data_IF_690941676410
#
_entry.id   IF_690941676410
#
_cell.length_a   1.000
_cell.length_b   1.000
_cell.length_c   1.000
_cell.angle_alpha   90.00
_cell.angle_beta   90.00
_cell.angle_gamma   90.00
#
_symmetry.space_group_name_H-M   'P 1'
#
loop_
_entity.id
_entity.type
_entity.pdbx_description
1 polymer ?
#
# COMPACT_ATOMS: atom_id res chain seq x y z
N UNK A 1 -72.05 -66.78 19.55
CA UNK A 1 -70.45 -66.99 19.54
C UNK A 1 -69.81 -66.73 18.32
N UNK A 2 -68.88 -65.41 18.77
CA UNK A 2 -68.21 -64.09 17.88
C UNK A 2 -66.64 -65.05 18.15
N UNK A 3 -65.69 -64.73 17.81
CA UNK A 3 -64.35 -65.10 17.57
C UNK A 3 -64.00 -66.16 16.22
N UNK A 4 -62.84 -65.52 15.36
CA UNK A 4 -62.13 -64.46 15.21
C UNK A 4 -61.45 -64.27 14.04
N UNK A 5 -61.78 -63.03 12.81
CA UNK A 5 -61.44 -62.67 12.12
C UNK A 5 -60.03 -62.87 11.83
N UNK A 6 -59.19 -63.43 11.07
CA UNK A 6 -57.95 -63.03 10.22
C UNK A 6 -57.39 -61.50 10.80
N UNK A 7 -56.05 -61.52 11.34
CA UNK A 7 -55.70 -60.65 11.15
C UNK A 7 -54.06 -61.26 11.77
N UNK A 8 -53.91 -61.36 10.23
CA UNK A 8 -52.12 -61.73 9.59
C UNK A 8 -51.80 -60.74 10.33
N UNK A 9 -50.78 -60.69 11.33
CA UNK A 9 -49.92 -59.61 11.77
C UNK A 9 -48.83 -59.05 11.00
N UNK A 10 -48.46 -59.45 10.16
CA UNK A 10 -47.42 -59.11 9.58
C UNK A 10 -47.87 -59.02 8.30
N UNK A 11 -49.19 -58.21 7.62
CA UNK A 11 -49.92 -57.66 6.49
C UNK A 11 -49.25 -56.29 6.68
N UNK A 12 -49.23 -55.51 8.18
CA UNK A 12 -49.11 -54.62 8.55
C UNK A 12 -47.76 -54.01 8.76
N UNK A 13 -46.42 -54.95 8.20
CA UNK A 13 -45.33 -54.61 8.18
C UNK A 13 -44.65 -53.98 6.99
N UNK A 14 -45.87 -53.32 6.18
CA UNK A 14 -45.52 -52.56 4.72
C UNK A 14 -45.42 -51.33 4.80
N UNK A 15 -44.60 -50.56 5.79
CA UNK A 15 -44.84 -49.05 5.78
C UNK A 15 -43.74 -48.93 6.97
N UNK A 16 -42.68 -49.73 7.26
CA UNK A 16 -41.69 -48.45 7.39
C UNK A 16 -41.17 -47.73 6.35
N UNK A 17 -41.36 -46.64 6.19
CA UNK A 17 -40.37 -45.22 5.43
C UNK A 17 -39.61 -45.33 6.32
N UNK A 18 -38.01 -46.59 5.87
CA UNK A 18 -36.98 -45.82 6.34
C UNK A 18 -36.67 -44.40 5.87
N UNK A 19 -36.33 -43.62 6.70
CA UNK A 19 -35.83 -42.21 6.83
C UNK A 19 -35.17 -42.14 5.43
N UNK A 20 -35.66 -41.72 4.56
CA UNK A 20 -34.76 -41.11 3.39
C UNK A 20 -33.89 -40.56 3.44
N UNK A 21 -32.55 -40.95 3.98
CA UNK A 21 -31.28 -40.67 4.56
C UNK A 21 -31.21 -38.66 3.52
N UNK A 22 -31.24 -37.42 4.97
CA UNK A 22 -31.40 -36.54 4.15
C UNK A 22 -30.55 -36.58 3.54
N UNK A 23 -30.73 -36.27 1.79
CA UNK A 23 -30.41 -36.17 0.79
C UNK A 23 -29.42 -34.96 0.94
N UNK A 24 -28.14 -35.33 0.62
CA UNK A 24 -26.93 -35.00 1.48
C UNK A 24 -26.90 -33.36 0.21
N UNK A 25 -27.97 -32.86 0.22
CA UNK A 25 -28.52 -32.06 -0.49
C UNK A 25 -27.54 -30.85 -0.57
N UNK A 26 -27.01 -29.77 -1.74
CA UNK A 26 -25.76 -28.82 -1.80
C UNK A 26 -25.73 -27.65 -0.74
N UNK A 27 -24.25 -28.37 -0.09
CA UNK A 27 -23.46 -26.85 0.68
C UNK A 27 -24.91 -25.31 0.37
N UNK A 28 -25.54 -25.22 1.39
CA UNK A 28 -26.12 -23.87 0.86
C UNK A 28 -25.64 -22.47 0.34
N UNK A 29 -26.15 -22.22 -1.10
CA UNK A 29 -25.67 -21.30 -1.59
C UNK A 29 -25.01 -20.61 -0.72
N UNK A 30 -25.56 -19.99 0.50
CA UNK A 30 -24.73 -18.81 1.59
C UNK A 30 -23.24 -19.33 1.71
N UNK A 31 -22.56 -20.64 1.83
CA UNK A 31 -21.91 -20.82 1.84
C UNK A 31 -20.20 -20.65 0.85
N UNK A 32 -21.15 -20.63 -0.40
CA UNK A 32 -20.44 -20.33 -1.56
C UNK A 32 -19.87 -18.82 -1.71
N UNK A 33 -21.74 -18.12 -1.12
CA UNK A 33 -21.00 -16.69 -0.77
C UNK A 33 -19.80 -16.26 0.35
N UNK A 34 -20.21 -16.67 1.02
CA UNK A 34 -19.32 -17.07 2.34
C UNK A 34 -17.90 -16.68 2.11
N UNK A 35 -17.56 -18.54 1.06
CA UNK A 35 -16.36 -18.73 0.61
C UNK A 35 -15.70 -17.79 -0.37
N UNK A 36 -16.58 -16.73 -0.98
CA UNK A 36 -16.21 -16.13 -2.09
C UNK A 36 -15.91 -14.80 -1.34
N UNK A 37 -16.74 -14.65 -0.54
CA UNK A 37 -16.34 -12.96 0.30
C UNK A 37 -15.19 -12.87 1.52
N UNK A 38 -14.73 -14.29 1.69
CA UNK A 38 -13.48 -14.86 2.38
C UNK A 38 -12.49 -14.52 1.33
N UNK A 39 -12.31 -15.00 0.44
CA UNK A 39 -11.31 -15.24 -0.63
C UNK A 39 -11.47 -13.34 -1.15
N UNK A 40 -12.38 -12.88 -1.86
CA UNK A 40 -12.45 -11.44 -1.73
C UNK A 40 -11.62 -10.60 -0.98
N UNK A 41 -11.82 -10.48 0.24
CA UNK A 41 -11.07 -10.34 1.96
C UNK A 41 -9.83 -10.83 1.79
N UNK A 42 -9.25 -11.79 1.26
CA UNK A 42 -8.06 -12.38 1.66
C UNK A 42 -7.28 -11.64 0.04
N UNK A 43 -7.84 -11.74 -0.69
CA UNK A 43 -6.98 -10.79 -1.90
C UNK A 43 -6.89 -9.33 -1.55
N UNK A 44 -7.79 -8.89 -0.81
CA UNK A 44 -7.86 -7.11 -0.79
C UNK A 44 -6.46 -7.12 0.22
N UNK A 45 -6.45 -8.14 1.40
CA UNK A 45 -5.59 -8.37 2.47
C UNK A 45 -4.07 -8.58 2.09
N UNK A 46 -4.06 -9.18 1.26
CA UNK A 46 -2.46 -9.39 0.53
C UNK A 46 -2.36 -8.26 -0.25
N UNK A 47 -3.44 -7.67 -1.52
CA UNK A 47 -2.64 -6.53 -2.12
C UNK A 47 -2.56 -5.29 -1.42
N UNK A 48 -3.21 -5.02 0.23
CA UNK A 48 -3.02 -4.44 1.05
C UNK A 48 -1.65 -4.14 1.41
N UNK A 49 -1.54 -5.73 1.72
CA UNK A 49 0.02 -5.57 3.06
C UNK A 49 1.19 -5.84 1.74
N UNK A 50 0.77 -6.41 0.89
CA UNK A 50 2.14 -6.24 -0.90
C UNK A 50 2.31 -4.50 -0.64
N UNK A 51 1.09 -4.16 -0.88
CA UNK A 51 1.76 -2.59 -1.48
C UNK A 51 2.29 -1.96 -0.39
N UNK A 52 1.87 -2.11 1.24
CA UNK A 52 2.55 -1.91 2.80
C UNK A 52 4.33 -2.53 2.53
N UNK A 53 4.36 -3.82 2.21
CA UNK A 53 5.96 -4.13 2.23
C UNK A 53 7.04 -3.71 1.60
N UNK A 54 5.99 -3.42 -0.04
CA UNK A 54 6.76 -3.08 -1.14
C UNK A 54 7.31 -1.74 -0.59
N UNK A 55 6.38 -0.48 -0.10
CA UNK A 55 7.04 0.72 0.21
C UNK A 55 8.07 0.68 1.22
N UNK A 56 7.93 -0.01 2.55
CA UNK A 56 9.28 -0.48 3.13
C UNK A 56 10.76 -0.94 2.32
N UNK A 57 10.76 -1.73 2.06
CA UNK A 57 12.08 -2.33 0.90
C UNK A 57 12.11 -1.10 0.17
N UNK A 58 11.23 -0.44 -0.78
CA UNK A 58 11.70 0.86 -1.80
C UNK A 58 12.60 1.77 -1.02
N UNK A 59 11.71 1.96 0.16
CA UNK A 59 12.77 2.80 0.85
C UNK A 59 14.03 2.58 1.94
N UNK A 60 14.08 1.44 2.01
CA UNK A 60 15.40 0.93 2.34
C UNK A 60 16.66 0.93 1.61
N UNK A 61 16.26 0.35 0.66
CA UNK A 61 17.14 0.50 -1.06
C UNK A 61 17.70 2.25 -1.01
N UNK A 62 16.60 2.66 -1.11
CA UNK A 62 16.87 4.34 -1.38
C UNK A 62 17.80 5.09 -0.39
N UNK A 63 17.71 4.37 0.82
CA UNK A 63 19.36 4.86 2.05
C UNK A 63 19.97 3.91 1.92
N UNK A 64 20.02 2.83 1.51
CA UNK A 64 21.53 2.19 1.10
C UNK A 64 22.03 2.77 0.11
N UNK A 65 21.39 3.42 -0.92
CA UNK A 65 22.33 4.40 -2.20
C UNK A 65 22.56 5.42 -1.87
N UNK A 66 21.70 6.25 -0.79
CA UNK A 66 22.29 7.61 -0.18
C UNK A 66 23.51 7.54 0.45
N UNK A 67 23.83 6.13 1.06
CA UNK A 67 24.86 6.03 2.18
C UNK A 67 26.17 5.45 1.02
N UNK A 68 25.45 5.04 -0.37
CA UNK A 68 26.52 4.74 -1.27
C UNK A 68 27.41 6.13 -1.74
N UNK A 69 26.22 6.87 -2.05
CA UNK A 69 26.43 8.55 -2.74
C UNK A 69 27.17 9.65 -1.33
N UNK A 70 26.84 9.21 -0.37
CA UNK A 70 27.84 10.01 0.77
C UNK A 70 29.43 9.47 1.03
N UNK A 71 29.30 7.96 0.16
CA UNK A 71 30.64 7.51 0.76
C UNK A 71 31.99 7.84 -0.80
N UNK A 72 30.83 8.00 -1.37
CA UNK A 72 31.76 8.60 -2.67
C UNK A 72 31.41 10.02 -3.22
N UNK A 73 31.70 10.61 -2.01
CA UNK A 73 31.67 11.93 -2.25
C UNK A 73 30.96 12.61 -3.70
N UNK A 74 29.11 12.03 -3.76
CA UNK A 74 28.71 12.59 -4.93
C UNK A 74 28.28 13.76 -5.22
N UNK A 75 28.14 14.45 -6.81
CA UNK A 75 27.73 15.79 -6.37
C UNK A 75 25.71 15.65 -6.38
N UNK A 76 25.76 17.54 -6.35
CA UNK A 76 24.32 17.69 -6.04
C UNK A 76 23.24 17.15 -7.05
N UNK A 77 23.78 16.77 -8.52
CA UNK A 77 22.84 15.88 -9.44
C UNK A 77 22.35 15.02 -9.04
N UNK A 78 23.43 13.94 -8.45
CA UNK A 78 23.27 12.50 -8.02
C UNK A 78 22.57 12.51 -6.58
N UNK A 79 22.43 13.31 -5.74
CA UNK A 79 21.76 13.82 -4.69
C UNK A 79 19.78 13.83 -5.01
N UNK A 80 19.86 14.90 -5.92
CA UNK A 80 18.62 14.95 -6.31
C UNK A 80 17.96 14.06 -7.17
N UNK A 81 19.31 13.27 -7.88
CA UNK A 81 18.45 12.34 -8.95
C UNK A 81 17.68 11.37 -7.85
N UNK A 82 18.18 10.69 -6.61
CA UNK A 82 18.02 10.06 -5.90
C UNK A 82 17.11 10.14 -5.27
N UNK A 83 16.76 11.70 -5.13
CA UNK A 83 15.13 11.91 -4.26
C UNK A 83 14.43 12.25 -4.86
N UNK A 84 14.35 12.63 -6.62
CA UNK A 84 13.05 11.99 -7.80
C UNK A 84 12.97 11.13 -7.87
N UNK A 85 14.07 9.87 -8.08
CA UNK A 85 13.76 8.57 -7.44
C UNK A 85 12.98 8.16 -6.54
N UNK A 86 13.26 8.36 -5.42
CA UNK A 86 12.68 7.95 -4.27
C UNK A 86 10.65 9.41 -4.24
N UNK A 87 10.73 10.05 -4.85
CA UNK A 87 9.84 10.53 -5.23
C UNK A 87 8.72 9.71 -6.33
N UNK A 88 9.18 8.93 -7.58
CA UNK A 88 8.95 8.64 -8.35
C UNK A 88 8.17 6.84 -7.71
N UNK A 89 8.61 6.59 -6.73
CA UNK A 89 8.30 5.25 -5.58
C UNK A 89 6.83 5.37 -5.24
N UNK A 90 6.56 6.65 -4.60
CA UNK A 90 4.95 7.30 -3.94
C UNK A 90 4.49 8.06 -4.90
N UNK A 91 4.58 8.79 -6.05
CA UNK A 91 3.60 9.47 -6.79
C UNK A 91 3.79 8.94 -8.28
N UNK A 92 2.44 9.36 -8.74
CA UNK A 92 2.51 8.50 -10.13
C UNK A 92 3.76 10.05 -11.40
N UNK A 93 4.38 9.07 -11.56
CA UNK A 93 5.25 9.25 -12.75
C UNK A 93 4.73 10.77 -13.82
N UNK A 94 4.08 10.94 -14.04
CA UNK A 94 3.20 12.14 -14.46
C UNK A 94 3.50 13.41 -13.50
N UNK A 95 2.77 13.43 -12.39
CA UNK A 95 3.18 14.34 -11.90
C UNK A 95 4.48 14.30 -11.05
N UNK A 96 5.07 14.10 -11.01
CA UNK A 96 6.77 14.17 -10.71
C UNK A 96 7.64 14.53 -11.59
N UNK A 97 7.67 13.81 -12.88
CA UNK A 97 8.28 14.23 -14.09
C UNK A 97 8.66 15.27 -14.59
N UNK A 98 6.63 15.83 -14.32
CA UNK A 98 6.63 17.36 -14.76
C UNK A 98 7.21 18.36 -13.91
N UNK A 99 8.26 18.27 -12.57
CA UNK A 99 8.46 18.93 -11.76
C UNK A 99 9.99 19.58 -12.21
N UNK A 100 10.64 20.62 -12.54
CA UNK A 100 11.80 21.04 -12.64
C UNK A 100 11.57 22.35 -12.00
N UNK A 101 12.98 22.28 -11.29
CA UNK A 101 13.30 23.80 -10.84
C UNK A 101 13.13 24.18 -9.48
N UNK A 102 12.45 25.38 -9.55
CA UNK A 102 11.17 25.95 -8.60
C UNK A 102 10.38 25.04 -7.91
N UNK A 103 9.67 24.30 -9.21
CA UNK A 103 8.44 23.40 -8.76
C UNK A 103 8.86 22.02 -8.12
N UNK A 104 10.26 21.72 -8.31
CA UNK A 104 10.49 20.11 -8.07
C UNK A 104 11.13 20.71 -6.33
N UNK A 105 11.33 21.92 -6.11
CA UNK A 105 11.87 22.23 -4.48
C UNK A 105 10.66 22.76 -3.94
N UNK A 106 9.64 23.11 -4.46
CA UNK A 106 8.48 23.52 -3.64
C UNK A 106 7.81 22.28 -3.28
N UNK A 107 7.93 21.07 -3.94
CA UNK A 107 7.04 19.73 -4.36
C UNK A 107 8.18 19.19 -2.35
N UNK A 108 9.38 19.15 -2.96
CA UNK A 108 10.41 18.73 -1.81
C UNK A 108 9.86 19.51 -0.34
N UNK A 109 9.63 20.77 -0.52
CA UNK A 109 9.25 21.08 0.93
C UNK A 109 7.88 21.13 1.25
N UNK A 110 7.44 20.52 0.59
CA UNK A 110 5.45 20.21 0.52
C UNK A 110 5.28 19.15 1.36
N UNK A 111 6.13 18.18 1.30
CA UNK A 111 6.54 16.90 2.28
C UNK A 111 7.48 16.83 3.01
N UNK A 112 8.57 18.10 3.26
CA UNK A 112 8.93 18.01 3.92
C UNK A 112 8.45 17.95 5.71
N UNK A 113 9.28 17.62 6.62
CA UNK A 113 8.72 18.27 7.97
C UNK A 113 9.68 19.33 8.47
N UNK A 114 10.47 19.78 8.12
CA UNK A 114 11.72 21.12 8.45
C UNK A 114 12.19 21.43 7.03
N UNK A 115 12.50 22.58 6.86
CA UNK A 115 12.61 23.33 5.89
C UNK A 115 13.88 22.54 5.20
N UNK A 116 14.08 22.22 3.92
CA UNK A 116 15.00 21.22 3.22
C UNK A 116 16.24 22.13 2.30
N UNK A 117 16.87 22.20 2.54
CA UNK A 117 18.09 22.77 1.62
C UNK A 117 17.83 24.68 2.35
N UNK A 118 18.83 25.28 1.91
CA UNK A 118 18.56 26.55 2.44
C UNK A 118 17.90 27.51 2.04
N UNK A 119 18.24 28.23 0.62
CA UNK A 119 17.35 29.13 -0.43
C UNK A 119 17.17 28.34 -1.77
N UNK A 120 15.81 28.36 -1.94
CA UNK A 120 15.37 28.33 -3.30
C UNK A 120 15.98 27.99 -4.43
N UNK A 121 16.61 29.76 -4.67
CA UNK A 121 17.52 30.29 -5.85
C UNK A 121 19.30 29.80 -5.55
N UNK A 122 19.31 29.53 -4.24
CA UNK A 122 20.66 28.59 -4.05
C UNK A 122 20.37 27.11 -4.42
N UNK A 123 19.55 26.53 -3.99
CA UNK A 123 19.10 25.29 -4.62
C UNK A 123 19.03 25.13 -6.22
N UNK A 124 18.51 25.90 -6.84
CA UNK A 124 18.19 25.79 -8.46
C UNK A 124 19.49 26.02 -8.82
N UNK A 125 20.48 26.92 -8.50
CA UNK A 125 21.73 27.11 -9.09
C UNK A 125 22.82 26.06 -8.66
N UNK A 126 22.49 25.10 -7.53
CA UNK A 126 23.47 23.93 -7.28
C UNK A 126 22.76 23.25 -8.44
N UNK A 127 21.89 22.92 -8.98
CA UNK A 127 20.83 22.08 -9.62
C UNK A 127 21.39 22.20 -11.11
N UNK A 128 21.44 23.42 -11.82
CA UNK A 128 21.83 23.78 -12.70
C UNK A 128 23.22 24.14 -13.41
N UNK A 129 23.93 24.27 -12.45
CA UNK A 129 25.41 24.54 -12.27
C UNK A 129 26.26 23.07 -12.93
N UNK A 130 27.59 23.18 -13.80
CA UNK A 130 28.01 22.20 -14.42
C UNK A 130 29.66 23.02 -14.21
N UNK A 131 30.49 22.36 -13.34
CA UNK A 131 30.29 21.13 -12.56
C UNK A 131 29.36 21.40 -11.41
N UNK A 132 28.59 20.60 -11.25
CA UNK A 132 27.94 20.26 -9.93
C UNK A 132 28.67 20.33 -8.42
N UNK A 133 28.24 21.12 -7.43
CA UNK A 133 29.02 21.34 -6.21
C UNK A 133 29.08 19.96 -5.42
N UNK A 134 29.70 19.62 -5.19
CA UNK A 134 30.00 18.33 -4.39
C UNK A 134 28.76 18.52 -3.24
N UNK A 135 28.17 17.56 -2.91
CA UNK A 135 27.37 17.64 -1.74
C UNK A 135 28.07 17.45 -0.44
N UNK A 136 27.37 18.36 0.91
CA UNK A 136 27.66 18.61 2.30
C UNK A 136 27.11 17.43 3.12
N UNK A 137 28.06 17.18 4.01
CA UNK A 137 27.40 16.21 4.80
C UNK A 137 25.69 16.41 5.64
N UNK A 138 25.37 17.63 5.71
CA UNK A 138 24.42 18.42 5.65
C UNK A 138 23.45 18.27 4.79
N UNK A 139 23.83 18.13 3.41
CA UNK A 139 22.62 17.70 2.26
C UNK A 139 22.35 16.27 2.24
N UNK A 140 23.51 15.28 2.46
CA UNK A 140 22.67 13.84 3.04
C UNK A 140 22.08 13.93 4.05
N UNK A 141 21.89 14.48 5.08
CA UNK A 141 21.35 14.31 6.27
C UNK A 141 20.10 15.10 5.83
N UNK A 142 19.68 15.92 5.23
CA UNK A 142 19.03 16.40 5.09
C UNK A 142 17.67 15.92 3.79
N UNK A 143 18.36 15.16 3.48
CA UNK A 143 18.10 14.01 2.03
C UNK A 143 17.34 13.01 3.12
N UNK A 144 18.03 12.48 3.60
CA UNK A 144 17.64 11.08 4.69
C UNK A 144 16.85 11.20 5.35
N UNK A 145 16.58 12.39 6.07
CA UNK A 145 15.22 12.80 6.86
C UNK A 145 13.78 12.88 6.13
N UNK A 146 14.25 13.64 4.65
CA UNK A 146 13.25 13.46 4.03
C UNK A 146 12.64 12.50 3.43
N UNK A 147 13.82 11.46 2.72
CA UNK A 147 13.23 9.71 2.95
C UNK A 147 12.37 9.45 3.44
N UNK A 148 12.90 9.20 4.99
CA UNK A 148 12.69 8.31 6.08
C UNK A 148 10.97 9.05 6.47
N UNK A 149 10.65 10.50 6.72
CA UNK A 149 9.71 11.66 6.67
C UNK A 149 8.82 11.03 5.73
N UNK A 150 8.85 11.05 4.60
CA UNK A 150 8.03 11.36 2.96
C UNK A 150 6.86 10.03 3.67
N UNK A 151 6.82 8.88 3.66
CA UNK A 151 5.58 8.37 3.93
C UNK A 151 4.74 8.35 5.13
N UNK A 152 5.28 9.01 6.23
CA UNK A 152 4.61 9.77 7.25
C UNK A 152 3.78 11.25 6.87
N UNK A 153 4.24 12.12 5.95
CA UNK A 153 3.59 13.06 5.07
C UNK A 153 2.81 12.63 4.51
N UNK A 154 3.32 11.80 3.44
CA UNK A 154 1.94 11.26 2.44
C UNK A 154 0.76 11.07 3.27
N UNK A 155 0.72 10.25 4.28
CA UNK A 155 -0.34 9.65 5.16
C UNK A 155 -1.43 10.91 5.78
N UNK A 156 -0.63 11.69 6.53
CA UNK A 156 -0.69 13.29 6.63
C UNK A 156 -1.71 13.74 6.04
N UNK A 157 -0.96 14.00 4.63
CA UNK A 157 -1.67 14.85 3.58
C UNK A 157 -3.23 14.07 2.94
N UNK A 158 -2.98 12.80 3.13
CA UNK A 158 -4.27 12.21 2.84
C UNK A 158 -5.10 11.83 4.06
N UNK A 159 -5.09 12.11 4.97
CA UNK A 159 -6.36 12.32 6.05
C UNK A 159 -6.70 13.73 5.87
N UNK A 160 -6.19 14.64 6.15
CA UNK A 160 -6.85 15.92 5.79
C UNK A 160 -7.48 16.14 4.61
N UNK A 161 -6.99 15.22 3.97
CA UNK A 161 -8.46 15.65 2.46
C UNK A 161 -9.45 14.80 2.51
N UNK A 162 -9.42 13.65 3.57
CA UNK A 162 -10.60 12.91 3.89
C UNK A 162 -11.40 13.78 4.75
N UNK A 163 -10.89 14.38 5.54
CA UNK A 163 -11.70 15.62 6.74
C UNK A 163 -12.60 16.68 6.32
N UNK A 164 -12.25 17.50 4.98
CA UNK A 164 -12.71 18.60 4.73
C UNK A 164 -13.50 18.00 3.70
N UNK A 165 -13.94 16.75 3.17
CA UNK A 165 -14.57 15.60 2.30
C UNK A 165 -15.93 15.38 3.43
N UNK A 166 -15.73 15.07 4.61
CA UNK A 166 -16.56 14.76 5.65
C UNK A 166 -17.42 15.57 6.13
N UNK A 167 -16.93 17.28 5.81
CA UNK A 167 -17.62 18.20 7.10
C UNK A 167 -18.43 19.29 6.26
N UNK A 168 -18.90 18.39 5.12
CA UNK A 168 -19.39 19.52 3.71
C UNK A 168 -20.43 18.50 3.90
#
# INVERSE_FOLDING_TARGET
MSLQNNQNPLAQLNDILAPSLPSFWPPAPIYWFLLSALIIFLLLFVSLFKKYKKQKVKQKMALQQLIDLQQSNADFILLNQLLKGVALLYFPRTQVASLHGEQWFDFLQSYAKTPLFDNKQHFIKRLYNSPAPVCSSRDFEQARQWITGLHKQIKKTRDITQEKHNNV
#
